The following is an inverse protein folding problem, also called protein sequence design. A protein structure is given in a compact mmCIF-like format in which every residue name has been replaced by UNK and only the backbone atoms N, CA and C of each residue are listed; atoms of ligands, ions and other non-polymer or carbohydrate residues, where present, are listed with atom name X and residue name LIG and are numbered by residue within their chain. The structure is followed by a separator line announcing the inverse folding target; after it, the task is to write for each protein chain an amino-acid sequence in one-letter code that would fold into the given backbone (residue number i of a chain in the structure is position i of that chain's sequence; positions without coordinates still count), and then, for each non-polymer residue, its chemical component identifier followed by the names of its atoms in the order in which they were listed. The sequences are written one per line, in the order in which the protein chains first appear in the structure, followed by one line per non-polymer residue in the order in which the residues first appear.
data_IF_150801377164
#
_entry.id   IF_150801377164
#
_cell.length_a   1.000
_cell.length_b   1.000
_cell.length_c   1.000
_cell.angle_alpha   90.00
_cell.angle_beta   90.00
_cell.angle_gamma   90.00
#
_symmetry.space_group_name_H-M   'P 1'
#
loop_
_entity.id
_entity.type
_entity.pdbx_description
1 polymer ?
#
# COMPACT_ATOMS: atom_id res chain seq x y z
N UNK A 1 21.73 -34.61 39.33
CA UNK A 1 21.91 -33.49 38.07
C UNK A 1 22.10 -33.95 36.88
N UNK A 2 21.03 -33.84 36.25
CA UNK A 2 20.51 -33.30 34.88
C UNK A 2 19.41 -33.59 34.43
N UNK A 3 18.41 -32.47 34.21
CA UNK A 3 16.99 -32.21 34.00
C UNK A 3 17.05 -32.61 32.14
N UNK A 4 16.12 -32.47 31.36
CA UNK A 4 15.92 -31.83 30.34
C UNK A 4 16.10 -32.60 29.01
N UNK A 5 15.23 -33.78 28.21
CA UNK A 5 15.24 -33.88 27.00
C UNK A 5 13.93 -34.23 26.72
N UNK A 6 13.17 -33.52 26.89
CA UNK A 6 11.35 -33.99 26.93
C UNK A 6 10.55 -33.71 24.97
N UNK A 7 11.54 -33.12 24.62
CA UNK A 7 10.84 -32.29 23.41
C UNK A 7 12.01 -32.85 22.30
N UNK A 8 11.62 -34.10 21.29
CA UNK A 8 12.20 -34.33 20.24
C UNK A 8 11.89 -35.79 19.53
N UNK A 9 10.27 -36.01 19.87
CA UNK A 9 9.81 -36.98 18.43
C UNK A 9 8.28 -36.31 17.73
N UNK A 10 8.77 -35.45 16.96
CA UNK A 10 8.24 -35.19 16.00
C UNK A 10 8.19 -36.19 14.87
N UNK A 11 8.79 -37.15 15.07
CA UNK A 11 8.52 -38.32 14.01
C UNK A 11 7.62 -39.46 13.94
N UNK A 12 6.88 -39.46 14.75
CA UNK A 12 5.78 -40.56 15.61
C UNK A 12 4.42 -39.84 14.96
N UNK A 13 4.10 -38.42 13.83
CA UNK A 13 3.10 -38.68 13.31
C UNK A 13 2.96 -39.36 11.85
N UNK A 14 2.80 -40.67 11.65
CA UNK A 14 2.52 -41.37 10.20
C UNK A 14 2.08 -40.07 9.28
N UNK A 15 2.81 -39.84 8.58
CA UNK A 15 1.79 -39.12 7.68
C UNK A 15 0.79 -39.58 6.92
N UNK A 16 -0.13 -39.56 6.83
CA UNK A 16 -1.11 -40.12 6.42
C UNK A 16 -1.04 -40.66 4.58
N UNK A 17 -1.39 -42.55 4.72
CA UNK A 17 -0.81 -42.70 3.00
C UNK A 17 -1.56 -41.85 1.76
N UNK A 18 -2.37 -41.11 1.94
CA UNK A 18 -3.48 -40.54 0.88
C UNK A 18 -2.37 -39.23 -0.09
N UNK A 19 -0.57 -38.67 0.95
CA UNK A 19 -0.23 -37.91 0.34
C UNK A 19 0.89 -38.35 -0.58
N UNK A 20 1.20 -39.82 -0.50
CA UNK A 20 2.19 -40.26 -1.21
C UNK A 20 0.82 -41.17 -3.12
N UNK A 21 -0.53 -40.64 -3.22
CA UNK A 21 -1.31 -40.80 -3.60
C UNK A 21 -0.40 -39.81 -5.20
N UNK A 22 0.08 -40.28 -6.34
CA UNK A 22 0.33 -39.42 -7.92
C UNK A 22 -1.22 -38.21 -8.03
N UNK A 23 -2.30 -38.82 -7.59
CA UNK A 23 -3.23 -37.87 -8.26
C UNK A 23 -3.75 -36.83 -7.44
N UNK A 24 -3.49 -37.43 -5.78
CA UNK A 24 -3.36 -36.19 -5.08
C UNK A 24 -2.25 -35.25 -5.07
N UNK A 25 -1.14 -35.63 -5.44
CA UNK A 25 0.00 -34.85 -5.94
C UNK A 25 0.05 -33.26 -6.86
N UNK A 26 -1.09 -34.27 -7.72
CA UNK A 26 -1.12 -33.64 -8.86
C UNK A 26 -2.29 -32.93 -8.71
N UNK A 27 -3.22 -32.94 -8.06
CA UNK A 27 -4.62 -32.24 -7.72
C UNK A 27 -4.02 -30.96 -6.73
N UNK A 28 -3.23 -31.17 -5.72
CA UNK A 28 -2.40 -30.22 -4.69
C UNK A 28 -1.87 -28.98 -5.69
N UNK A 29 -0.47 -29.52 -6.61
CA UNK A 29 -0.31 -28.89 -7.93
C UNK A 29 -1.01 -28.10 -8.96
N UNK A 30 -2.07 -28.89 -8.97
CA UNK A 30 -2.76 -28.17 -10.02
C UNK A 30 -3.81 -27.00 -9.32
N UNK A 31 -4.04 -26.98 -8.26
CA UNK A 31 -4.81 -26.21 -7.10
C UNK A 31 -4.20 -25.21 -6.80
N UNK A 32 -2.74 -25.30 -6.33
CA UNK A 32 -2.00 -24.23 -6.73
C UNK A 32 -1.23 -23.51 -7.72
N UNK A 33 -1.57 -23.92 -9.06
CA UNK A 33 -1.16 -23.11 -10.45
C UNK A 33 -2.71 -22.33 -10.64
N UNK A 34 -3.44 -23.23 -10.33
CA UNK A 34 -5.02 -22.30 -10.42
C UNK A 34 -5.03 -21.05 -9.39
N UNK A 35 -4.34 -20.78 -7.85
CA UNK A 35 -4.30 -20.34 -6.97
C UNK A 35 -3.36 -18.69 -7.83
N UNK A 36 -2.28 -19.38 -8.35
CA UNK A 36 -1.11 -18.46 -8.99
C UNK A 36 -1.60 -17.94 -10.05
N UNK A 37 -2.38 -18.64 -10.76
CA UNK A 37 -3.08 -17.99 -11.74
C UNK A 37 -4.20 -17.06 -12.04
N UNK A 38 -4.67 -16.98 -10.75
CA UNK A 38 -6.06 -16.15 -10.01
C UNK A 38 -5.57 -14.71 -9.51
N UNK A 39 -4.24 -15.15 -8.79
CA UNK A 39 -3.36 -14.18 -8.16
C UNK A 39 -2.71 -13.32 -9.14
N UNK A 40 -1.94 -13.83 -9.79
CA UNK A 40 -1.56 -13.08 -11.33
C UNK A 40 -2.08 -12.53 -11.88
N UNK A 41 -3.76 -13.05 -12.32
CA UNK A 41 -4.27 -12.55 -13.01
C UNK A 41 -5.14 -11.41 -12.49
N UNK A 42 -5.41 -11.37 -10.94
CA UNK A 42 -5.79 -9.75 -10.37
C UNK A 42 -4.90 -9.09 -10.19
N UNK A 43 -3.72 -9.33 -10.04
CA UNK A 43 -2.25 -8.63 -9.50
C UNK A 43 -2.25 -7.86 -10.92
N UNK A 44 -2.42 -8.34 -12.02
CA UNK A 44 -2.20 -8.25 -13.55
C UNK A 44 -2.93 -7.28 -14.12
N UNK A 45 -4.65 -7.35 -13.43
CA UNK A 45 -5.63 -6.78 -13.54
C UNK A 45 -5.42 -4.75 -12.88
N UNK A 46 -5.06 -5.25 -11.51
CA UNK A 46 -4.23 -3.73 -10.96
C UNK A 46 -3.05 -2.96 -11.44
N UNK A 47 -2.43 -4.03 -11.94
CA UNK A 47 -1.26 -3.63 -12.56
C UNK A 47 -1.33 -2.81 -14.03
N UNK A 48 -2.12 -3.49 -14.54
CA UNK A 48 -2.50 -3.28 -15.67
C UNK A 48 -4.07 -2.24 -16.34
N UNK A 49 -4.08 -1.87 -15.25
CA UNK A 49 -5.01 -0.04 -14.91
C UNK A 49 -3.71 0.53 -15.24
N UNK A 50 -3.52 1.25 -16.44
CA UNK A 50 -2.12 2.07 -17.06
C UNK A 50 -2.22 2.83 -15.58
N UNK A 51 -0.73 2.33 -15.04
CA UNK A 51 0.26 3.63 -14.46
C UNK A 51 0.37 4.44 -15.56
N UNK A 52 0.72 5.79 -15.49
CA UNK A 52 0.57 6.09 -16.80
C UNK A 52 2.38 6.40 -16.36
N UNK A 53 3.08 5.26 -17.02
CA UNK A 53 4.47 5.62 -17.27
C UNK A 53 4.64 7.00 -17.00
N UNK A 54 5.74 7.62 -16.25
CA UNK A 54 5.49 9.28 -15.52
C UNK A 54 6.04 9.32 -16.52
N UNK A 55 5.54 10.11 -18.39
CA UNK A 55 5.91 10.92 -18.94
C UNK A 55 6.25 12.36 -18.15
N UNK A 56 7.66 12.45 -17.28
CA UNK A 56 7.94 13.64 -16.52
C UNK A 56 7.07 14.71 -16.92
N UNK A 57 6.14 15.42 -15.80
CA UNK A 57 5.64 16.48 -16.23
C UNK A 57 6.44 17.38 -16.65
N UNK A 58 6.44 18.46 -17.60
CA UNK A 58 7.02 19.57 -17.84
C UNK A 58 5.92 20.60 -17.54
N UNK A 59 6.01 20.95 -16.49
CA UNK A 59 5.12 21.98 -15.85
C UNK A 59 4.68 21.50 -14.41
N UNK A 60 4.14 22.84 -13.70
CA UNK A 60 3.87 22.32 -12.36
C UNK A 60 2.78 21.08 -12.08
N UNK A 61 2.91 20.50 -10.64
CA UNK A 61 2.34 19.55 -10.52
C UNK A 61 0.71 19.69 -10.52
N UNK A 62 0.03 18.75 -11.29
CA UNK A 62 -1.32 18.94 -11.32
C UNK A 62 -1.79 18.90 -9.97
N UNK A 63 -1.99 19.12 -9.00
CA UNK A 63 -2.55 19.11 -7.97
C UNK A 63 -4.10 18.78 -8.01
N UNK A 64 -4.98 19.02 -8.72
CA UNK A 64 -6.02 18.96 -9.42
C UNK A 64 -6.31 17.91 -9.94
N UNK A 65 -5.60 17.17 -10.51
CA UNK A 65 -5.57 15.84 -11.00
C UNK A 65 -5.39 14.41 -9.33
N UNK A 66 -4.67 14.91 -8.12
CA UNK A 66 -4.43 14.22 -7.50
C UNK A 66 -5.27 13.78 -6.65
N UNK A 67 -6.08 15.31 -6.63
CA UNK A 67 -7.43 15.60 -5.57
C UNK A 67 -8.50 15.22 -6.01
N UNK A 68 -8.26 14.78 -7.62
CA UNK A 68 -9.63 13.87 -8.44
C UNK A 68 -9.38 12.85 -8.19
N UNK A 69 -8.00 12.38 -7.92
CA UNK A 69 -7.84 10.64 -7.99
C UNK A 69 -8.29 10.44 -6.35
N UNK A 70 -7.82 11.10 -5.27
CA UNK A 70 -8.37 10.85 -3.82
C UNK A 70 -9.68 10.58 -3.95
N UNK A 71 -10.59 11.63 -4.45
CA UNK A 71 -12.01 12.15 -4.55
C UNK A 71 -12.59 10.32 -5.46
N UNK A 72 -12.13 9.86 -5.88
CA UNK A 72 -12.31 9.02 -6.57
C UNK A 72 -12.13 7.91 -6.23
N UNK A 73 -11.31 7.70 -5.46
CA UNK A 73 -10.54 6.60 -4.31
C UNK A 73 -11.92 6.78 -2.91
N UNK A 74 -11.88 7.75 -2.57
CA UNK A 74 -12.98 8.06 -1.65
C UNK A 74 -14.68 7.64 -1.85
N UNK A 75 -14.92 7.59 -3.44
CA UNK A 75 -16.11 7.28 -3.70
C UNK A 75 -16.19 5.72 -3.89
N UNK A 76 -15.07 4.86 -3.90
CA UNK A 76 -14.89 3.52 -4.01
C UNK A 76 -14.76 3.10 -2.62
N UNK A 77 -14.33 3.52 -1.20
CA UNK A 77 -13.69 3.34 0.15
C UNK A 77 -14.03 1.95 0.08
N UNK A 78 -15.51 2.17 0.33
CA UNK A 78 -16.65 1.01 0.71
C UNK A 78 -16.58 -0.48 0.12
N UNK A 79 -15.88 -0.51 -1.50
CA UNK A 79 -15.42 -1.55 -2.09
C UNK A 79 -14.80 -1.80 -1.84
N UNK A 80 -13.46 -1.18 -1.10
CA UNK A 80 -11.94 -1.98 -0.51
C UNK A 80 -12.16 -2.33 0.54
N UNK A 81 -10.67 -3.28 0.06
CA UNK A 81 -10.27 -3.64 1.90
C UNK A 81 -9.21 -2.74 2.52
N UNK A 82 -9.43 -2.47 3.36
CA UNK A 82 -8.22 -2.13 4.40
C UNK A 82 -6.56 -1.90 3.24
N UNK A 83 -6.26 -2.88 3.24
CA UNK A 83 -4.93 -3.24 2.54
C UNK A 83 -4.87 -3.01 1.03
N UNK A 84 -6.26 -2.79 0.30
CA UNK A 84 -6.26 -2.02 -0.80
C UNK A 84 -6.32 -0.69 -0.95
N UNK A 85 -7.04 -0.33 -0.36
CA UNK A 85 -7.02 1.18 0.04
C UNK A 85 -5.71 2.46 0.75
N UNK A 86 -4.98 1.19 1.55
CA UNK A 86 -3.16 1.42 1.41
C UNK A 86 -2.97 1.68 0.19
N UNK A 87 -2.59 0.61 0.11
CA UNK A 87 -2.10 0.32 -1.86
C UNK A 87 -2.41 1.60 -2.14
N UNK A 88 -3.73 1.91 -3.00
CA UNK A 88 -3.90 2.91 -3.40
C UNK A 88 -3.80 4.75 -2.95
N UNK A 89 -4.03 4.43 -2.16
CA UNK A 89 -3.44 5.92 -1.12
C UNK A 89 -2.61 6.41 -1.27
N UNK A 90 -1.09 5.42 -0.19
CA UNK A 90 -0.07 5.42 -0.74
C UNK A 90 0.43 5.61 -2.34
N UNK A 91 -0.14 5.18 -2.89
CA UNK A 91 0.25 5.01 -4.50
C UNK A 91 0.30 6.86 -4.77
N UNK A 92 -1.35 7.10 -4.89
CA UNK A 92 -1.65 8.36 -4.92
C UNK A 92 -0.48 9.46 -4.30
N UNK A 93 -0.17 9.75 -3.03
CA UNK A 93 0.54 10.51 -2.46
C UNK A 93 1.97 10.09 -2.87
N UNK A 94 2.70 8.88 -3.31
CA UNK A 94 3.86 9.09 -3.74
C UNK A 94 4.11 9.58 -5.17
N UNK A 95 3.17 9.30 -6.07
CA UNK A 95 3.44 10.07 -7.54
C UNK A 95 2.79 11.66 -7.60
N UNK A 96 2.25 12.06 -6.70
CA UNK A 96 2.53 13.29 -6.41
C UNK A 96 3.40 14.46 -5.91
N UNK A 97 3.86 13.30 -4.99
CA UNK A 97 5.30 13.48 -4.48
C UNK A 97 6.45 13.69 -5.83
N UNK A 98 6.61 12.67 -6.55
CA UNK A 98 7.33 12.35 -7.95
C UNK A 98 6.74 13.39 -8.82
N UNK A 99 5.50 13.70 -9.03
CA UNK A 99 5.59 15.13 -9.97
C UNK A 99 6.22 16.41 -9.42
N UNK A 100 5.64 16.34 -8.18
CA UNK A 100 6.19 17.57 -7.67
C UNK A 100 7.66 17.70 -7.40
N UNK A 101 8.41 17.18 -7.32
CA UNK A 101 9.63 16.96 -6.99
C UNK A 101 10.78 16.41 -8.31
N UNK A 102 9.90 16.38 -9.07
CA UNK A 102 10.37 15.76 -10.58
C UNK A 102 11.41 14.69 -10.73
N UNK A 103 11.59 14.01 -9.76
CA UNK A 103 12.30 12.58 -9.73
C UNK A 103 11.58 11.36 -9.55
N UNK A 104 12.13 10.31 -9.63
CA UNK A 104 11.97 8.75 -9.52
C UNK A 104 11.98 8.82 -8.36
N UNK A 105 10.49 8.59 -7.40
CA UNK A 105 10.11 7.19 -6.38
C UNK A 105 10.34 6.22 -6.50
N UNK A 106 10.56 5.58 -7.94
CA UNK A 106 10.26 4.13 -7.98
C UNK A 106 11.05 3.46 -6.94
N UNK A 107 10.69 2.41 -6.32
CA UNK A 107 11.00 1.02 -5.51
C UNK A 107 11.93 1.73 -3.88
N UNK A 108 11.40 2.79 -3.98
CA UNK A 108 12.26 3.15 -2.07
C UNK A 108 11.08 2.47 -0.91
N UNK A 109 11.44 2.32 -0.02
CA UNK A 109 11.01 2.13 0.63
C UNK A 109 10.36 3.26 1.74
N UNK A 110 9.59 2.97 2.46
CA UNK A 110 8.94 4.25 2.87
C UNK A 110 9.80 4.98 3.59
N UNK A 111 11.11 4.26 4.70
CA UNK A 111 11.84 5.06 5.04
C UNK A 111 13.23 5.95 3.99
N UNK A 112 13.42 4.72 3.32
CA UNK A 112 14.52 5.78 2.42
C UNK A 112 13.08 6.95 1.26
N UNK A 113 12.11 6.58 1.23
CA UNK A 113 11.57 7.59 0.79
C UNK A 113 11.37 9.09 1.76
N UNK A 114 11.55 9.17 2.91
CA UNK A 114 11.30 9.80 3.61
C UNK A 114 12.90 10.69 4.08
N UNK A 115 13.74 9.80 3.85
CA UNK A 115 14.74 10.53 4.45
C UNK A 115 15.44 11.71 2.84
N UNK A 116 15.32 10.79 1.84
CA UNK A 116 15.47 11.62 0.20
C UNK A 116 14.42 12.79 0.46
N UNK A 117 13.59 12.74 1.16
CA UNK A 117 12.48 14.25 1.15
C UNK A 117 12.95 14.98 2.46
N UNK A 118 13.68 14.47 3.19
CA UNK A 118 13.96 15.63 4.34
C UNK A 118 15.22 15.79 3.97
N UNK A 119 16.42 15.81 3.13
CA UNK A 119 17.31 16.83 2.53
C UNK A 119 16.50 18.08 1.78
N UNK A 120 15.45 18.06 0.92
CA UNK A 120 14.60 19.21 0.36
C UNK A 120 14.21 20.17 1.16
N UNK A 121 14.18 21.57 0.53
CA UNK A 121 13.65 23.01 1.33
C UNK A 121 12.74 23.17 0.52
N UNK A 122 11.97 22.60 -0.22
CA UNK A 122 10.72 22.70 -1.32
C UNK A 122 9.48 22.25 -0.15
N UNK A 123 9.73 21.21 1.11
CA UNK A 123 8.61 20.67 2.03
C UNK A 123 9.43 21.03 3.09
N UNK A 124 8.51 22.10 3.62
CA UNK A 124 8.28 22.58 5.03
C UNK A 124 8.26 21.77 5.92
N UNK A 125 8.99 21.61 7.47
CA UNK A 125 8.87 20.83 8.59
C UNK A 125 7.24 20.26 8.62
N UNK A 126 6.56 20.58 8.85
CA UNK A 126 4.82 20.47 9.03
C UNK A 126 4.68 19.41 8.35
N UNK A 127 4.98 19.61 6.71
CA UNK A 127 4.31 18.81 5.74
C UNK A 127 5.50 17.69 5.33
N UNK A 128 6.62 17.98 5.98
CA UNK A 128 7.49 16.35 6.34
C UNK A 128 6.90 15.08 7.08
N UNK A 129 6.46 16.05 8.21
CA UNK A 129 5.79 15.30 9.39
C UNK A 129 4.75 14.80 9.10
N UNK A 130 3.35 15.42 8.12
CA UNK A 130 2.16 14.87 7.68
C UNK A 130 2.79 13.96 6.79
N UNK A 131 3.59 13.93 6.07
CA UNK A 131 3.47 12.21 5.00
C UNK A 131 4.31 11.60 5.63
N UNK A 132 5.04 11.50 6.70
CA UNK A 132 5.49 10.54 7.42
C UNK A 132 4.66 9.52 7.84
N UNK A 133 3.66 10.39 8.78
CA UNK A 133 2.17 9.94 9.87
C UNK A 133 1.64 9.16 8.51
N UNK A 134 1.28 9.70 7.88
CA UNK A 134 0.29 8.92 6.51
C UNK A 134 1.01 7.86 5.74
N UNK A 135 2.59 7.69 5.64
CA UNK A 135 3.09 6.61 5.27
C UNK A 135 2.95 5.61 6.20
N UNK A 136 3.17 6.14 7.54
CA UNK A 136 2.57 5.17 8.62
C UNK A 136 1.54 4.54 8.79
N UNK A 137 0.66 5.45 8.67
CA UNK A 137 -1.01 4.98 8.55
C UNK A 137 -1.55 3.76 7.87
N UNK A 138 -1.15 4.16 6.30
CA UNK A 138 -0.93 3.16 5.07
C UNK A 138 -0.24 2.11 5.61
N UNK A 139 1.13 2.05 6.34
CA UNK A 139 1.75 1.09 6.11
C UNK A 139 0.67 -0.22 7.52
N UNK A 140 0.43 0.49 8.31
CA UNK A 140 -0.70 -0.27 9.38
C UNK A 140 -1.56 -0.46 8.64
N UNK A 141 -2.93 -0.05 7.66
CA UNK A 141 -3.39 -0.59 7.01
C UNK A 141 -3.44 -1.77 5.92
N UNK A 142 -2.15 -2.05 5.84
CA UNK A 142 -1.57 -3.05 4.82
C UNK A 142 -0.98 -3.97 5.25
N UNK A 143 -0.54 -3.80 6.86
CA UNK A 143 -0.11 -5.05 7.36
C UNK A 143 -0.96 -5.17 8.57
N UNK A 144 -2.24 -5.03 8.61
CA UNK A 144 -3.21 -4.95 9.84
C UNK A 144 -3.86 -6.67 9.61
N UNK A 145 -4.24 -7.28 11.10
CA UNK A 145 -4.50 -8.66 10.79
C UNK A 145 -6.20 -8.24 10.98
N UNK A 146 -6.71 -7.06 10.81
CA UNK A 146 -8.29 -7.03 11.18
C UNK A 146 -8.52 -5.65 10.33
N UNK A 147 -9.81 -5.64 9.24
CA UNK A 147 -10.07 -4.43 8.74
C UNK A 147 -10.28 -3.59 9.49
N UNK A 148 -10.28 -2.24 8.44
CA UNK A 148 -10.11 -0.52 9.26
C UNK A 148 -11.42 -0.16 9.28
N UNK A 149 -11.86 0.63 10.22
CA UNK A 149 -13.21 1.24 10.60
C UNK A 149 -13.09 2.34 9.52
N UNK A 150 -14.47 2.33 9.09
CA UNK A 150 -14.71 3.65 8.44
C UNK A 150 -14.39 4.98 8.67
N UNK A 151 -13.81 5.12 9.66
CA UNK A 151 -13.42 6.02 10.55
C UNK A 151 -12.08 6.81 10.40
N UNK A 152 -11.27 5.51 10.46
CA UNK A 152 -9.47 5.40 9.70
C UNK A 152 -9.32 5.83 8.19
N UNK A 153 -10.58 4.83 7.62
CA UNK A 153 -10.82 5.10 6.18
C UNK A 153 -10.83 6.28 5.57
N UNK A 154 -11.89 7.13 6.48
CA UNK A 154 -11.58 8.71 6.16
C UNK A 154 -10.57 9.29 6.51
N UNK A 155 -10.45 9.35 7.92
CA UNK A 155 -8.76 10.08 8.30
C UNK A 155 -7.79 9.89 7.36
N UNK A 156 -7.98 8.66 6.71
CA UNK A 156 -6.47 8.43 5.95
C UNK A 156 -6.77 9.00 4.73
N UNK A 157 -7.59 9.64 3.95
CA UNK A 157 -8.30 9.85 3.14
C UNK A 157 -8.19 11.61 3.19
N UNK A 158 -8.75 12.10 4.20
CA UNK A 158 -8.40 13.44 4.76
C UNK A 158 -7.25 13.78 4.67
N UNK A 159 -6.20 13.10 5.38
CA UNK A 159 -4.92 13.46 5.78
C UNK A 159 -4.30 13.95 4.53
N UNK A 160 -4.36 13.07 3.16
CA UNK A 160 -3.56 12.90 2.04
C UNK A 160 -3.95 14.07 1.47
N UNK A 161 -5.52 14.64 1.46
CA UNK A 161 -6.28 15.59 0.36
C UNK A 161 -5.75 17.00 1.22
N UNK A 162 -5.32 16.52 2.55
CA UNK A 162 -5.25 18.04 3.10
C UNK A 162 -3.51 18.48 2.77
N UNK A 163 -2.69 17.11 2.75
CA UNK A 163 -1.53 17.08 2.73
C UNK A 163 -0.95 17.86 1.17
N UNK A 164 -1.97 17.23 -0.52
CA UNK A 164 -2.28 18.00 -1.35
C UNK A 164 -2.70 19.49 -1.53
N UNK A 165 -3.32 19.39 -0.44
CA UNK A 165 -4.14 21.29 -0.31
C UNK A 165 -3.20 22.25 -0.12
N UNK A 166 -2.51 21.58 1.17
CA UNK A 166 -1.44 22.56 1.73
C UNK A 166 0.11 22.77 0.80
N UNK A 167 0.28 21.95 0.07
CA UNK A 167 1.31 21.82 -1.35
C UNK A 167 0.99 22.94 -1.95
N UNK A 168 -0.05 22.72 -2.24
CA UNK A 168 -0.78 23.39 -3.68
C UNK A 168 -1.23 25.00 -3.14
N UNK A 169 -0.81 25.18 -2.10
CA UNK A 169 -1.02 26.70 -0.93
C UNK A 169 -2.51 27.23 -0.69
N UNK A 170 -3.37 25.77 -1.31
CA UNK A 170 -4.92 26.01 -0.51
C UNK A 170 -5.23 24.72 0.71
N UNK A 171 -5.87 26.22 1.35
CA UNK A 171 -5.55 26.23 2.69
C UNK A 171 -7.18 25.63 2.92
N UNK A 172 -7.01 24.24 3.03
CA UNK A 172 -8.66 23.87 3.71
C UNK A 172 -9.78 24.45 4.60
N UNK A 173 -10.45 25.28 4.37
CA UNK A 173 -11.23 25.80 5.43
C UNK A 173 -11.57 24.58 6.26
N UNK A 174 -11.58 24.68 7.53
CA UNK A 174 -12.14 24.11 8.72
C UNK A 174 -13.78 24.00 8.38
N UNK A 175 -14.43 23.11 8.04
CA UNK A 175 -15.99 22.84 7.90
C UNK A 175 -16.62 22.77 9.35
N UNK A 176 -17.04 23.96 10.21
CA UNK A 176 -17.68 24.16 11.17
C UNK A 176 -18.53 23.24 11.21
#
# INVERSE_FOLDING_TARGET
MNRTNVIEDLSLLPLPPWWLNPWFVAAVVLALAAIAGIVSVLVHRFRARPRPVPRRPVGPPPHDEFLRRLADLRARRESLDAHALGIEASGILRGYIEAWFRFPVLFQTTREFLVHVAGRDELQARQREALAGFLAACDGLKFARHDATHAEREALLDTAERFVRECAGLVPVPQA
#
